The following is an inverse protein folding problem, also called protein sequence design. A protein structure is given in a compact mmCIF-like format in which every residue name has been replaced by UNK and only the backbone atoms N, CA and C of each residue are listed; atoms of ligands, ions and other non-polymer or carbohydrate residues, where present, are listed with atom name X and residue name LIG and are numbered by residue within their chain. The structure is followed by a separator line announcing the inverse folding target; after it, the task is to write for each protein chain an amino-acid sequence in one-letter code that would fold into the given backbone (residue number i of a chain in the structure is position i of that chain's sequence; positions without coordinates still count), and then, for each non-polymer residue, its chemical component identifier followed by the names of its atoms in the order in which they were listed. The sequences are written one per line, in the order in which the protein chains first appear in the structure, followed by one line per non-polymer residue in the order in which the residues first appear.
data_IF_050433326315
#
_entry.id   IF_050433326315
#
_cell.length_a   1.000
_cell.length_b   1.000
_cell.length_c   1.000
_cell.angle_alpha   90.00
_cell.angle_beta   90.00
_cell.angle_gamma   90.00
#
_symmetry.space_group_name_H-M   'P 1'
#
loop_
_entity.id
_entity.type
_entity.pdbx_description
1 polymer ?
#
# COMPACT_ATOMS: atom_id res chain seq x y z
N UNK A 1 22.35 7.26 4.90
CA UNK A 1 21.74 6.85 4.55
C UNK A 1 21.46 6.14 3.86
N UNK A 2 22.33 5.92 2.47
CA UNK A 2 21.77 5.27 1.08
C UNK A 2 22.07 3.44 1.78
N UNK A 3 23.42 2.83 2.81
CA UNK A 3 23.29 1.92 3.10
C UNK A 3 22.00 1.34 3.84
N UNK A 4 21.02 2.35 4.38
CA UNK A 4 19.62 1.68 5.15
C UNK A 4 18.89 1.10 3.86
N UNK A 5 18.74 1.95 3.02
CA UNK A 5 18.10 1.41 1.60
C UNK A 5 18.38 0.12 0.80
N UNK A 6 19.35 -0.11 0.58
CA UNK A 6 20.00 -0.98 0.24
C UNK A 6 20.07 -2.40 1.26
N UNK A 7 20.67 -2.49 2.08
CA UNK A 7 20.92 -3.46 3.22
C UNK A 7 20.45 -3.64 4.35
N UNK A 8 19.28 -2.52 4.62
CA UNK A 8 18.33 -3.08 5.95
C UNK A 8 17.14 -3.33 4.71
N UNK A 9 16.75 -2.82 3.97
CA UNK A 9 15.84 -2.96 2.63
C UNK A 9 14.40 -2.08 3.09
N UNK A 10 14.72 -1.34 3.97
CA UNK A 10 13.55 -0.25 3.98
C UNK A 10 13.49 1.08 2.89
N UNK A 11 12.47 0.95 2.78
CA UNK A 11 12.47 2.36 1.81
C UNK A 11 12.47 3.99 1.98
N UNK A 12 12.60 4.51 1.32
CA UNK A 12 12.34 6.22 1.99
C UNK A 12 12.54 6.30 3.25
N UNK A 13 13.40 6.28 4.19
CA UNK A 13 12.95 5.99 5.74
C UNK A 13 13.74 7.43 6.10
N UNK A 14 12.55 8.21 7.12
CA UNK A 14 12.70 9.35 8.00
C UNK A 14 13.33 8.90 8.75
N UNK A 15 14.20 9.92 9.35
CA UNK A 15 15.42 9.25 10.54
C UNK A 15 14.98 10.76 10.97
N UNK A 16 14.97 11.08 12.54
CA UNK A 16 15.04 11.66 13.63
C UNK A 16 15.39 11.72 15.16
N UNK A 17 15.86 12.01 15.71
CA UNK A 17 16.70 12.25 17.38
C UNK A 17 15.24 13.37 17.55
N UNK A 18 14.68 12.49 18.98
CA UNK A 18 13.96 13.51 20.45
C UNK A 18 14.49 12.95 21.42
N UNK A 19 15.08 13.86 22.29
CA UNK A 19 15.48 13.63 23.43
C UNK A 19 16.51 12.54 23.20
N UNK A 20 16.66 10.97 24.60
CA UNK A 20 17.21 10.44 24.08
C UNK A 20 17.21 8.84 23.20
N UNK A 21 15.61 8.97 22.22
CA UNK A 21 15.40 8.37 21.60
C UNK A 21 15.51 8.76 19.93
N UNK A 22 16.29 7.78 18.93
CA UNK A 22 16.41 7.42 17.91
C UNK A 22 14.98 7.29 16.93
N UNK A 23 14.14 7.92 16.43
CA UNK A 23 13.45 7.48 15.18
C UNK A 23 14.14 6.81 14.06
N UNK A 24 13.22 5.91 13.48
CA UNK A 24 13.60 5.18 11.72
C UNK A 24 12.43 5.03 11.75
N UNK A 25 11.59 5.44 10.56
CA UNK A 25 9.97 5.40 9.98
C UNK A 25 10.38 5.03 8.57
N UNK A 26 10.05 3.62 7.90
CA UNK A 26 10.31 3.65 6.81
C UNK A 26 9.51 1.88 6.16
N UNK A 27 9.45 2.09 5.04
CA UNK A 27 8.83 0.49 4.31
C UNK A 27 9.35 -0.73 4.13
N UNK A 28 8.93 -1.78 4.90
CA UNK A 28 10.12 -2.80 4.41
C UNK A 28 10.36 -3.43 2.97
N UNK A 29 10.33 -3.19 1.95
CA UNK A 29 10.28 -3.84 0.65
C UNK A 29 11.46 -4.97 0.09
N UNK A 30 12.34 -5.25 1.49
CA UNK A 30 13.18 -6.56 0.81
C UNK A 30 13.09 -7.53 1.62
N UNK A 31 12.63 -7.52 3.00
CA UNK A 31 12.56 -8.75 3.87
C UNK A 31 10.93 -9.55 3.50
N UNK A 32 11.02 -10.56 3.71
CA UNK A 32 9.62 -11.53 4.14
C UNK A 32 9.22 -11.70 5.13
N UNK A 33 10.33 -11.64 6.67
CA UNK A 33 10.06 -11.42 8.01
C UNK A 33 10.67 -10.28 8.16
N UNK A 34 10.14 -9.12 8.83
CA UNK A 34 10.51 -7.27 8.56
C UNK A 34 11.91 -7.86 9.69
N UNK A 35 11.74 -9.00 11.08
CA UNK A 35 12.54 -8.68 12.15
C UNK A 35 14.49 -8.86 11.39
N UNK A 36 14.22 -9.44 10.43
CA UNK A 36 15.61 -9.73 9.48
C UNK A 36 15.99 -8.03 9.44
N UNK A 37 15.01 -7.60 8.71
CA UNK A 37 15.40 -5.91 8.54
C UNK A 37 15.47 -4.71 9.34
N UNK A 38 14.75 -4.75 10.55
CA UNK A 38 14.83 -4.41 11.72
C UNK A 38 16.31 -4.67 12.47
N UNK A 39 16.94 -6.02 12.53
CA UNK A 39 18.27 -5.97 12.90
C UNK A 39 19.46 -5.17 12.59
N UNK A 40 19.01 -5.82 10.53
CA UNK A 40 20.01 -5.06 9.81
C UNK A 40 19.63 -3.46 9.97
N UNK A 41 18.77 -2.79 10.40
CA UNK A 41 18.32 -1.27 10.69
C UNK A 41 19.50 -1.11 11.90
N UNK A 42 18.63 -1.92 12.95
CA UNK A 42 19.38 -1.72 14.53
C UNK A 42 21.14 -1.48 13.70
N UNK A 43 21.88 -2.79 13.07
CA UNK A 43 23.07 -2.52 13.24
C UNK A 43 23.56 -1.31 12.37
N UNK A 44 22.95 -0.59 11.02
CA UNK A 44 23.25 0.18 10.39
C UNK A 44 23.10 2.09 11.23
N UNK A 45 22.00 1.53 12.05
CA UNK A 45 22.09 2.70 13.19
C UNK A 45 22.86 3.02 13.91
N UNK A 46 23.29 1.62 14.58
CA UNK A 46 24.68 2.08 15.82
C UNK A 46 26.05 2.24 15.36
N UNK A 47 26.47 2.22 14.16
CA UNK A 47 27.36 2.41 13.37
C UNK A 47 27.72 4.08 13.59
N UNK A 48 26.75 4.84 12.94
CA UNK A 48 26.23 6.55 12.94
C UNK A 48 25.30 7.54 13.96
N UNK A 49 25.20 6.53 15.48
CA UNK A 49 24.66 6.84 16.52
C UNK A 49 24.89 7.50 16.84
N UNK A 50 24.29 8.66 17.27
CA UNK A 50 24.87 10.17 18.52
C UNK A 50 24.73 9.61 19.88
N UNK A 51 25.67 10.31 20.18
CA UNK A 51 26.48 10.71 21.69
C UNK A 51 25.02 10.75 22.58
N UNK A 52 24.38 9.90 23.74
CA UNK A 52 23.80 10.23 24.69
C UNK A 52 21.87 9.43 24.14
N UNK A 53 22.20 8.95 22.78
CA UNK A 53 20.72 8.22 22.59
C UNK A 53 20.91 7.08 23.38
N UNK A 54 20.00 6.36 23.95
CA UNK A 54 19.44 5.28 24.86
C UNK A 54 18.48 4.55 24.30
N UNK A 55 17.90 4.73 23.24
CA UNK A 55 16.58 4.32 22.87
C UNK A 55 16.80 3.98 21.29
N UNK A 56 16.20 2.97 20.33
CA UNK A 56 16.03 3.09 18.93
C UNK A 56 14.69 2.67 19.03
N UNK A 57 13.56 3.41 18.18
CA UNK A 57 12.53 3.13 18.05
C UNK A 57 12.22 3.06 16.33
N UNK A 58 12.53 1.61 15.66
CA UNK A 58 12.19 1.52 13.86
C UNK A 58 10.92 1.28 13.88
N UNK A 59 10.13 2.18 13.42
CA UNK A 59 8.22 2.00 13.38
C UNK A 59 8.43 1.63 11.69
N UNK A 60 7.98 0.47 11.14
CA UNK A 60 7.43 -0.18 9.93
C UNK A 60 5.96 0.26 9.29
N UNK A 61 6.29 1.09 8.35
CA UNK A 61 4.95 1.73 7.53
C UNK A 61 4.80 1.42 5.83
N UNK A 62 3.37 1.24 5.81
CA UNK A 62 3.18 0.76 4.50
C UNK A 62 2.02 1.41 3.80
N UNK A 63 1.74 1.88 2.61
CA UNK A 63 0.63 3.14 1.95
C UNK A 63 0.72 4.69 3.11
N UNK A 64 2.16 4.59 3.66
CA UNK A 64 2.22 5.73 4.79
C UNK A 64 1.48 5.42 6.25
N UNK A 65 0.91 4.73 6.40
CA UNK A 65 0.18 4.44 7.79
C UNK A 65 1.19 3.08 8.44
N UNK A 66 1.64 3.96 9.86
CA UNK A 66 2.51 2.86 10.32
C UNK A 66 2.26 1.10 11.23
N UNK A 67 2.51 0.79 11.24
CA UNK A 67 2.05 -0.72 11.68
C UNK A 67 2.56 -1.60 13.06
N UNK A 68 3.94 -0.73 13.27
CA UNK A 68 4.28 -1.31 14.66
C UNK A 68 5.76 -0.79 14.84
N UNK A 69 6.20 -0.49 15.93
CA UNK A 69 6.82 0.20 16.31
C UNK A 69 8.25 -1.15 17.26
N UNK A 70 9.36 -0.84 16.70
CA UNK A 70 9.84 -2.20 17.55
C UNK A 70 10.98 -1.02 18.37
N UNK A 71 11.13 -1.22 19.82
CA UNK A 71 11.54 -0.82 20.70
C UNK A 71 13.17 -1.61 20.78
N UNK A 72 14.22 -0.79 20.90
CA UNK A 72 15.76 -1.27 21.04
C UNK A 72 16.16 -0.61 21.80
N UNK A 73 17.03 -0.96 23.11
CA UNK A 73 17.75 -0.69 24.17
C UNK A 73 19.02 -0.76 23.18
N UNK A 74 20.06 0.34 23.10
CA UNK A 74 20.93 0.68 23.08
C UNK A 74 22.46 -0.10 23.88
N UNK A 75 22.56 -0.09 25.39
CA UNK A 75 23.40 -0.71 25.63
C UNK A 75 23.62 -2.40 25.77
N UNK A 76 21.59 -2.69 25.27
CA UNK A 76 21.58 -4.05 25.35
C UNK A 76 22.37 -4.38 23.47
N UNK A 77 22.10 -3.85 22.90
CA UNK A 77 22.09 -3.71 21.28
C UNK A 77 23.71 -3.62 20.64
N UNK A 78 24.46 -2.80 21.85
CA UNK A 78 25.94 -2.85 21.13
C UNK A 78 26.86 -4.13 22.27
N UNK A 79 26.29 -4.73 23.16
CA UNK A 79 26.81 -5.88 23.95
C UNK A 79 26.90 -6.83 22.75
N UNK A 80 25.76 -7.13 22.58
CA UNK A 80 24.88 -7.96 21.59
C UNK A 80 26.28 -8.33 20.07
N UNK A 81 26.15 -6.91 19.95
CA UNK A 81 26.70 -6.58 18.21
C UNK A 81 28.30 -7.03 18.59
N UNK A 82 29.23 -6.65 20.16
CA UNK A 82 30.37 -6.87 20.11
C UNK A 82 30.78 -8.43 20.77
N UNK A 83 29.65 -9.04 20.98
CA UNK A 83 29.64 -10.33 21.39
C UNK A 83 29.93 -10.60 22.83
N UNK A 84 29.68 -11.70 23.37
CA UNK A 84 29.51 -11.94 24.89
C UNK A 84 30.84 -13.20 25.12
N UNK A 85 31.50 -13.02 26.10
CA UNK A 85 31.90 -14.38 26.57
C UNK A 85 31.36 -15.41 26.50
N UNK A 86 32.20 -17.12 26.01
CA UNK A 86 31.68 -18.34 25.93
C UNK A 86 30.82 -18.62 27.55
N UNK A 87 29.75 -19.32 27.13
CA UNK A 87 29.15 -19.28 28.57
C UNK A 87 27.83 -18.15 29.34
N UNK A 88 28.42 -16.75 28.85
CA UNK A 88 27.62 -15.83 29.06
C UNK A 88 26.69 -15.50 27.73
N UNK A 89 25.59 -15.12 28.09
CA UNK A 89 24.29 -14.72 27.21
C UNK A 89 23.21 -13.67 27.67
N UNK A 90 23.32 -12.74 27.37
CA UNK A 90 22.62 -11.57 27.58
C UNK A 90 21.55 -11.59 26.48
N UNK A 91 20.11 -11.27 26.61
CA UNK A 91 19.25 -11.32 25.34
C UNK A 91 19.32 -9.82 25.10
N UNK A 92 19.00 -9.69 23.83
CA UNK A 92 18.82 -8.68 23.19
C UNK A 92 17.12 -7.63 23.75
N UNK A 93 17.81 -6.98 24.29
CA UNK A 93 16.09 -5.71 25.22
C UNK A 93 15.65 -5.08 24.00
N UNK A 94 14.79 -6.10 23.45
CA UNK A 94 13.99 -5.88 22.16
C UNK A 94 12.23 -6.16 22.48
N UNK A 95 11.70 -4.94 22.20
CA UNK A 95 9.94 -5.62 22.30
C UNK A 95 9.38 -4.83 21.06
N UNK A 96 8.31 -5.59 20.93
CA UNK A 96 7.53 -4.64 19.77
C UNK A 96 6.36 -4.09 20.96
N UNK A 97 5.69 -2.47 20.15
CA UNK A 97 4.95 -2.12 20.42
C UNK A 97 3.87 -1.50 19.93
N UNK A 98 2.75 -0.79 19.92
CA UNK A 98 1.88 0.19 19.27
C UNK A 98 2.85 0.87 18.29
N UNK A 99 2.52 1.20 16.81
CA UNK A 99 3.19 2.39 15.82
C UNK A 99 3.58 3.88 16.42
N UNK A 100 4.51 4.05 17.00
CA UNK A 100 4.98 5.88 17.67
C UNK A 100 5.56 6.15 16.90
N UNK A 101 5.02 6.97 16.19
CA UNK A 101 5.17 8.47 15.31
C UNK A 101 5.31 9.36 15.98
N UNK A 102 6.74 10.44 16.11
CA UNK A 102 6.65 11.75 16.63
C UNK A 102 6.10 12.74 15.85
N UNK A 103 5.21 13.37 16.58
CA UNK A 103 4.27 14.62 15.78
C UNK A 103 5.11 16.17 15.56
N UNK A 104 6.44 15.91 16.28
CA UNK A 104 7.71 16.63 15.70
C UNK A 104 8.79 16.41 15.91
N UNK A 105 9.67 17.03 14.47
CA UNK A 105 11.07 16.07 14.31
C UNK A 105 11.75 18.05 14.99
N UNK A 106 12.30 17.24 16.22
CA UNK A 106 13.24 18.24 16.51
C UNK A 106 14.93 18.02 16.54
N UNK A 107 15.18 17.38 15.42
CA UNK A 107 16.57 17.16 13.96
C UNK A 107 16.33 15.62 13.62
N UNK A 108 16.60 15.83 12.49
CA UNK A 108 16.50 14.50 11.68
C UNK A 108 16.83 14.81 9.90
N UNK A 109 17.15 13.91 9.52
CA UNK A 109 17.49 13.61 7.77
C UNK A 109 16.22 12.61 7.62
N UNK A 110 15.44 13.37 6.62
CA UNK A 110 14.19 12.73 5.66
C UNK A 110 15.29 12.48 4.63
N UNK A 111 14.91 11.71 3.94
CA UNK A 111 14.12 11.69 2.14
C UNK A 111 13.27 11.75 2.05
N UNK A 112 12.80 12.88 0.96
CA UNK A 112 11.62 13.02 0.30
C UNK A 112 10.86 12.01 -0.36
N UNK A 113 9.97 10.84 0.54
CA UNK A 113 9.41 9.94 -0.82
C UNK A 113 8.64 10.80 -1.69
N UNK A 114 9.00 10.38 -3.03
CA UNK A 114 8.14 10.52 -4.67
C UNK A 114 6.72 10.62 -4.08
N UNK A 115 6.25 11.95 -4.59
CA UNK A 115 4.66 12.09 -4.28
C UNK A 115 4.14 11.51 -5.45
N UNK A 116 4.54 11.78 -6.46
CA UNK A 116 4.50 11.86 -7.55
C UNK A 116 5.07 10.19 -7.85
N UNK A 117 4.14 8.81 -8.80
CA UNK A 117 4.84 7.88 -9.52
C UNK A 117 3.96 7.88 -10.85
N UNK A 118 4.42 7.36 -11.82
CA UNK A 118 3.64 6.91 -13.25
C UNK A 118 4.48 5.87 -13.77
N UNK A 119 4.13 5.01 -14.08
CA UNK A 119 4.48 4.17 -15.16
C UNK A 119 3.25 3.20 -16.48
N UNK A 120 3.73 2.90 -17.45
CA UNK A 120 2.67 2.99 -18.42
C UNK A 120 3.41 0.91 -18.55
N UNK A 121 2.01 -0.02 -18.85
CA UNK A 121 2.46 -1.49 -18.86
C UNK A 121 1.44 -1.79 -20.22
N UNK A 122 2.86 -3.35 -20.85
CA UNK A 122 1.63 -3.51 -21.87
C UNK A 122 0.57 -4.65 -20.93
N UNK A 123 -0.40 -4.41 -21.19
CA UNK A 123 -1.99 -5.73 -20.39
C UNK A 123 -2.24 -6.49 -21.78
N UNK A 124 -2.80 -7.50 -21.29
CA UNK A 124 -2.77 -9.08 -22.04
C UNK A 124 -4.12 -9.54 -21.46
N UNK A 125 -5.32 -9.16 -21.36
CA UNK A 125 -6.22 -9.24 -20.81
C UNK A 125 -7.37 -10.90 -22.09
N UNK A 126 -7.16 -11.88 -21.20
CA UNK A 126 -7.53 -13.06 -21.96
C UNK A 126 -8.54 -14.02 -21.59
N UNK A 127 -9.28 -14.06 -22.16
CA UNK A 127 -10.12 -15.37 -21.42
C UNK A 127 -10.71 -16.83 -22.89
N UNK A 128 -11.12 -17.88 -22.28
CA UNK A 128 -10.97 -19.13 -22.43
C UNK A 128 -12.21 -19.85 -22.36
N UNK A 129 -13.11 -20.85 -23.39
CA UNK A 129 -14.23 -20.88 -22.84
C UNK A 129 -15.33 -20.15 -23.03
N UNK A 130 -15.07 -18.68 -23.64
CA UNK A 130 -16.73 -17.65 -23.34
C UNK A 130 -17.57 -18.01 -24.63
N UNK A 131 -18.99 -18.10 -24.45
CA UNK A 131 -19.85 -19.11 -25.17
C UNK A 131 -19.87 -18.12 -27.15
N UNK A 132 -19.35 -17.20 -27.35
CA UNK A 132 -19.11 -16.49 -28.36
C UNK A 132 -17.62 -16.84 -28.95
N UNK A 133 -17.00 -17.24 -28.55
CA UNK A 133 -16.16 -17.61 -29.30
C UNK A 133 -14.92 -18.38 -27.84
N UNK A 134 -14.26 -19.32 -28.74
CA UNK A 134 -13.34 -20.42 -27.29
C UNK A 134 -11.91 -19.40 -26.98
N UNK A 135 -11.41 -18.62 -27.59
CA UNK A 135 -10.50 -17.49 -27.19
C UNK A 135 -10.44 -16.05 -27.45
N UNK A 136 -10.71 -15.43 -26.07
CA UNK A 136 -10.80 -13.72 -26.62
C UNK A 136 -9.71 -12.92 -25.84
N UNK A 137 -8.96 -12.34 -26.71
CA UNK A 137 -7.78 -11.20 -26.06
C UNK A 137 -8.24 -9.66 -26.60
N UNK A 138 -7.93 -9.00 -25.61
CA UNK A 138 -7.53 -7.72 -25.95
C UNK A 138 -6.17 -7.50 -25.45
N UNK A 139 -5.04 -6.55 -26.08
CA UNK A 139 -3.51 -6.40 -25.96
C UNK A 139 -4.14 -4.51 -25.97
N UNK A 140 -3.46 -4.13 -24.99
CA UNK A 140 -3.77 -3.07 -24.83
C UNK A 140 -2.42 -2.39 -23.84
N UNK A 141 -2.18 -0.88 -23.77
CA UNK A 141 -1.56 -0.42 -23.05
C UNK A 141 -2.08 0.70 -21.54
N UNK A 142 -1.53 0.06 -20.36
CA UNK A 142 -2.19 0.60 -19.28
C UNK A 142 -0.96 1.79 -18.56
N UNK A 143 -1.54 3.20 -18.51
CA UNK A 143 -0.71 4.81 -18.29
C UNK A 143 -1.24 4.56 -16.80
N UNK A 144 -0.50 4.29 -15.83
CA UNK A 144 -1.14 4.49 -14.21
C UNK A 144 -0.03 5.89 -13.43
N UNK A 145 -0.96 6.78 -12.60
CA UNK A 145 -0.61 7.80 -12.09
C UNK A 145 -0.84 7.34 -10.51
N UNK A 146 -0.32 7.71 -9.65
CA UNK A 146 -0.05 7.53 -8.73
C UNK A 146 0.10 8.87 -7.54
N UNK A 147 -0.84 9.81 -7.32
CA UNK A 147 -0.31 10.99 -6.69
C UNK A 147 -0.82 11.31 -5.13
N UNK A 148 0.73 10.98 -3.71
CA UNK A 148 -0.10 11.54 -2.73
C UNK A 148 -0.19 13.51 -2.62
N UNK A 149 -1.11 13.45 -2.60
CA UNK A 149 -1.94 15.02 -2.46
C UNK A 149 -1.06 15.59 -0.92
N UNK A 150 -1.42 14.48 0.21
CA UNK A 150 -0.98 14.83 1.52
C UNK A 150 0.26 13.13 2.05
N UNK A 151 0.35 13.26 3.27
CA UNK A 151 1.12 12.04 3.63
C UNK A 151 0.09 11.06 3.80
N UNK A 152 -1.13 11.60 3.72
CA UNK A 152 -2.28 10.54 3.75
C UNK A 152 -3.54 10.68 2.86
N UNK A 153 -3.21 11.15 1.80
CA UNK A 153 -3.92 11.50 0.63
C UNK A 153 -3.49 10.62 -0.32
N UNK A 154 -3.85 9.70 -0.90
CA UNK A 154 -3.46 8.79 -2.22
C UNK A 154 -4.12 8.86 -3.09
N UNK A 155 -3.97 9.65 -4.24
CA UNK A 155 -5.29 9.88 -5.31
C UNK A 155 -4.63 8.54 -6.66
N UNK A 156 -4.79 7.43 -7.07
CA UNK A 156 -4.50 6.67 -8.02
C UNK A 156 -5.63 6.82 -8.99
N UNK A 157 -4.54 6.60 -10.61
CA UNK A 157 -5.87 6.86 -11.21
C UNK A 157 -4.77 6.12 -12.50
N UNK A 158 -6.25 5.55 -13.56
CA UNK A 158 -5.23 4.34 -14.53
C UNK A 158 -6.35 4.94 -15.96
N UNK A 159 -5.46 5.01 -16.89
CA UNK A 159 -5.98 4.90 -18.17
C UNK A 159 -5.68 3.64 -19.30
N UNK A 160 -6.37 3.06 -19.64
CA UNK A 160 -6.01 1.96 -21.23
C UNK A 160 -6.39 2.25 -22.15
N UNK A 161 -5.06 2.23 -22.78
CA UNK A 161 -5.56 2.39 -24.51
C UNK A 161 -5.46 0.84 -25.10
N UNK A 162 -6.21 0.84 -25.74
CA UNK A 162 -6.83 -0.94 -26.96
C UNK A 162 -5.78 -0.67 -27.81
N UNK A 163 -4.88 -2.07 -28.16
CA UNK A 163 -4.39 -1.57 -29.34
C UNK A 163 -4.66 -2.83 -30.12
N UNK A 164 -4.77 -3.71 -29.96
CA UNK A 164 -5.34 -4.67 -30.65
C UNK A 164 -6.32 -6.11 -29.86
N UNK A 165 -7.36 -6.18 -30.33
CA UNK A 165 -8.75 -7.36 -29.59
C UNK A 165 -9.66 -8.04 -30.74
N UNK A 166 -10.28 -8.99 -29.85
CA UNK A 166 -10.95 -9.93 -30.96
C UNK A 166 -12.34 -9.98 -29.90
N UNK A 167 -12.63 -8.77 -29.69
CA UNK A 167 -13.85 -8.23 -29.23
C UNK A 167 -15.18 -8.01 -29.85
N UNK A 168 -15.07 -7.52 -31.02
CA UNK A 168 -15.44 -7.34 -32.33
C UNK A 168 -16.41 -8.90 -32.71
N UNK A 169 -16.02 -10.30 -32.40
CA UNK A 169 -16.66 -11.10 -32.57
C UNK A 169 -17.71 -11.77 -31.79
N UNK A 170 -18.59 -10.89 -31.14
CA UNK A 170 -19.47 -10.86 -29.94
C UNK A 170 -20.81 -10.73 -29.76
N UNK A 171 -21.40 -11.22 -31.17
CA UNK A 171 -23.08 -11.29 -31.40
C UNK A 171 -23.85 -11.55 -30.42
N UNK A 172 -23.83 -11.50 -29.11
CA UNK A 172 -24.82 -11.53 -27.94
C UNK A 172 -25.16 -10.61 -26.87
N UNK A 173 -25.60 -9.38 -28.04
CA UNK A 173 -26.14 -8.50 -27.67
C UNK A 173 -27.18 -8.27 -27.24
N UNK A 174 -28.22 -9.54 -26.87
CA UNK A 174 -29.06 -9.05 -26.46
C UNK A 174 -29.73 -10.86 -26.07
N UNK A 175 -29.47 -10.81 -24.46
CA UNK A 175 -30.05 -12.04 -24.03
C UNK A 175 -31.78 -12.36 -24.76
N UNK A 176 -31.90 -13.52 -23.86
CA UNK A 176 -33.55 -13.30 -24.14
C UNK A 176 -34.32 -12.90 -22.59
N UNK A 177 -35.10 -12.44 -23.02
CA UNK A 177 -36.03 -12.07 -21.77
C UNK A 177 -36.51 -12.60 -20.66
N UNK A 178 -35.67 -13.50 -20.10
CA UNK A 178 -36.03 -14.78 -19.18
C UNK A 178 -35.45 -14.30 -17.86
N UNK A 179 -34.14 -14.00 -17.86
CA UNK A 179 -33.70 -13.09 -16.62
C UNK A 179 -34.06 -11.78 -15.92
N UNK A 180 -35.14 -11.95 -14.59
CA UNK A 180 -35.36 -10.59 -14.29
C UNK A 180 -33.95 -10.08 -13.34
N UNK A 181 -33.10 -10.76 -13.07
CA UNK A 181 -32.11 -10.34 -12.73
C UNK A 181 -30.97 -9.41 -12.83
N UNK A 182 -30.61 -8.12 -12.59
CA UNK A 182 -29.71 -6.91 -12.95
C UNK A 182 -28.33 -7.79 -13.16
N UNK A 183 -27.74 -7.28 -14.23
CA UNK A 183 -26.82 -7.89 -15.35
C UNK A 183 -26.03 -6.81 -14.85
N UNK A 184 -25.14 -7.44 -13.01
CA UNK A 184 -24.08 -6.48 -12.61
C UNK A 184 -22.78 -6.63 -13.27
N UNK A 185 -22.17 -8.04 -14.17
CA UNK A 185 -20.84 -8.10 -14.58
C UNK A 185 -21.16 -8.55 -15.63
N UNK A 186 -22.27 -8.81 -16.43
CA UNK A 186 -22.07 -9.34 -17.65
C UNK A 186 -21.80 -7.87 -18.88
N UNK A 187 -21.92 -6.72 -18.53
CA UNK A 187 -21.79 -5.63 -19.15
C UNK A 187 -20.22 -5.16 -19.80
N UNK A 188 -18.98 -5.76 -19.25
CA UNK A 188 -17.81 -5.50 -19.43
C UNK A 188 -17.60 -4.85 -20.85
N UNK A 189 -18.15 -5.76 -22.02
CA UNK A 189 -18.32 -5.16 -23.26
C UNK A 189 -18.37 -4.07 -23.52
N UNK A 190 -19.60 -3.40 -23.13
CA UNK A 190 -20.13 -2.05 -23.41
C UNK A 190 -18.76 -1.05 -22.81
N UNK A 191 -17.98 -1.18 -22.11
CA UNK A 191 -17.07 -0.03 -21.26
C UNK A 191 -15.25 -0.90 -22.21
N UNK A 192 -15.04 -2.25 -22.60
CA UNK A 192 -13.81 -2.43 -22.94
C UNK A 192 -13.98 -1.91 -24.78
N UNK A 193 -15.37 -1.35 -25.46
CA UNK A 193 -15.49 -0.86 -26.99
C UNK A 193 -14.98 -0.02 -27.06
N UNK A 194 -14.37 0.85 -25.93
CA UNK A 194 -13.65 2.20 -26.35
C UNK A 194 -12.20 2.25 -26.44
N UNK A 195 -11.47 2.75 -27.63
CA UNK A 195 -9.97 2.31 -27.55
C UNK A 195 -9.62 2.82 -26.94
N UNK A 196 -9.98 4.18 -25.77
CA UNK A 196 -9.64 4.36 -25.22
C UNK A 196 -10.42 4.60 -23.69
N UNK A 197 -10.08 4.23 -21.97
CA UNK A 197 -11.35 3.94 -21.29
C UNK A 197 -10.37 4.56 -19.53
N UNK A 198 -11.18 4.89 -18.67
CA UNK A 198 -10.78 5.16 -17.70
C UNK A 198 -10.98 4.04 -16.68
N UNK A 199 -9.65 3.44 -16.68
CA UNK A 199 -9.95 2.21 -15.45
C UNK A 199 -10.40 2.31 -14.01
N UNK A 200 -9.49 3.01 -13.30
CA UNK A 200 -9.42 3.75 -11.96
C UNK A 200 -9.38 5.15 -12.39
N UNK A 201 -10.25 5.83 -11.44
CA UNK A 201 -9.60 7.45 -10.79
C UNK A 201 -10.56 7.30 -9.11
N UNK A 202 -9.84 7.64 -8.19
CA UNK A 202 -9.86 7.35 -6.86
C UNK A 202 -9.44 8.50 -6.02
N UNK A 203 -9.90 8.94 -4.65
CA UNK A 203 -9.36 9.20 -3.71
C UNK A 203 -9.47 8.43 -2.51
N UNK A 204 -8.19 7.86 -1.91
CA UNK A 204 -8.05 7.50 -0.52
C UNK A 204 -7.52 8.21 0.45
N UNK A 205 -8.04 8.54 1.80
CA UNK A 205 -7.63 9.30 2.79
C UNK A 205 -7.47 8.06 4.03
N UNK A 206 -6.48 7.97 4.29
CA UNK A 206 -5.87 6.65 5.26
C UNK A 206 -5.60 7.57 6.65
N UNK A 207 -6.00 7.04 8.08
CA UNK A 207 -5.48 7.62 8.94
C UNK A 207 -5.29 6.77 10.13
N UNK A 208 -4.38 6.71 11.01
CA UNK A 208 -4.06 6.09 12.41
C UNK A 208 -4.33 6.82 13.40
N UNK A 209 -5.17 6.35 14.55
CA UNK A 209 -5.60 7.12 15.39
C UNK A 209 -5.05 6.64 16.69
N UNK A 210 -4.22 5.99 16.51
CA UNK A 210 -3.48 5.21 17.91
C UNK A 210 -4.38 4.46 18.91
N UNK A 211 -3.43 3.31 19.64
CA UNK A 211 -4.10 2.81 20.54
C UNK A 211 -4.51 1.28 19.40
N UNK A 212 -4.05 0.98 18.72
CA UNK A 212 -3.88 -0.27 17.52
C UNK A 212 -5.58 0.03 16.38
N UNK A 213 -5.91 1.45 16.25
CA UNK A 213 -6.79 1.87 15.41
C UNK A 213 -6.82 2.37 14.34
N UNK A 214 -7.30 2.10 13.51
CA UNK A 214 -6.69 2.10 11.78
C UNK A 214 -8.07 2.65 10.79
N UNK A 215 -8.39 3.51 9.82
CA UNK A 215 -9.47 3.83 9.17
C UNK A 215 -8.92 4.56 7.94
N UNK A 216 -10.02 4.08 7.06
CA UNK A 216 -9.99 4.68 6.08
C UNK A 216 -10.91 5.31 5.17
N UNK A 217 -11.56 6.47 4.03
CA UNK A 217 -12.25 6.68 3.85
C UNK A 217 -12.39 7.29 2.05
N UNK A 218 -12.55 6.32 1.40
CA UNK A 218 -12.81 6.62 0.00
C UNK A 218 -13.49 6.96 -1.14
N UNK A 219 -13.52 7.04 -2.26
CA UNK A 219 -14.20 7.45 -3.68
C UNK A 219 -13.71 7.40 -4.53
N UNK A 220 -15.19 7.79 -5.60
CA UNK A 220 -14.37 8.00 -6.73
C UNK A 220 -14.78 7.03 -7.70
N UNK A 221 -13.83 6.37 -8.79
CA UNK A 221 -14.16 5.54 -9.97
C UNK A 221 -13.17 4.07 -9.30
N UNK A 222 -13.84 3.14 -8.68
CA UNK A 222 -13.38 1.98 -7.93
C UNK A 222 -12.62 1.47 -9.22
N UNK A 223 -13.46 0.64 -10.11
CA UNK A 223 -13.40 -0.37 -11.21
C UNK A 223 -13.59 0.41 -12.52
N UNK A 224 -13.37 0.05 -13.97
CA UNK A 224 -14.15 0.54 -14.95
C UNK A 224 -15.35 0.51 -14.99
N UNK A 225 -16.20 -0.37 -14.09
CA UNK A 225 -17.86 -0.34 -14.38
C UNK A 225 -17.96 -0.06 -13.14
N UNK A 226 -17.76 0.51 -11.98
CA UNK A 226 -18.16 0.79 -10.73
C UNK A 226 -17.49 2.09 -9.92
N UNK A 227 -18.05 2.92 -9.34
CA UNK A 227 -18.32 4.30 -8.39
C UNK A 227 -18.50 4.29 -7.24
N UNK A 228 -18.11 4.62 -6.17
CA UNK A 228 -18.28 4.41 -5.29
C UNK A 228 -17.89 5.68 -4.10
N UNK A 229 -18.25 5.39 -2.90
CA UNK A 229 -17.29 6.06 -1.97
C UNK A 229 -17.74 4.72 -0.82
N UNK A 230 -16.63 4.71 -0.19
CA UNK A 230 -16.58 4.14 1.58
C UNK A 230 -15.73 4.30 2.24
N UNK A 231 -15.91 3.99 3.44
CA UNK A 231 -15.23 4.30 4.87
C UNK A 231 -14.99 2.80 5.44
N UNK A 232 -13.62 2.56 5.84
CA UNK A 232 -13.36 1.07 6.48
C UNK A 232 -12.78 1.84 8.20
N UNK A 233 -13.15 1.34 9.29
CA UNK A 233 -12.55 1.54 10.73
C UNK A 233 -11.96 0.12 10.61
N UNK A 234 -10.87 -0.38 11.81
CA UNK A 234 -10.27 -0.94 11.49
C UNK A 234 -9.50 -1.18 12.80
N UNK A 235 -9.60 -2.27 13.66
CA UNK A 235 -8.84 -2.47 15.19
C UNK A 235 -7.65 -3.62 15.32
N UNK A 236 -6.89 -3.53 15.10
CA UNK A 236 -5.92 -4.24 15.10
C UNK A 236 -4.63 -4.20 16.10
N UNK A 237 -4.68 -5.15 17.16
CA UNK A 237 -3.79 -5.41 18.07
C UNK A 237 -2.54 -5.61 17.51
N UNK A 238 -1.03 -5.14 17.85
CA UNK A 238 0.40 -4.99 17.74
C UNK A 238 0.63 -6.71 18.32
N UNK A 239 1.16 -8.06 17.86
CA UNK A 239 1.19 -9.08 17.61
C UNK A 239 0.06 -10.11 17.71
N UNK A 240 -1.00 -9.91 17.72
CA UNK A 240 -2.38 -10.01 17.65
C UNK A 240 -2.42 -11.51 16.43
N UNK A 241 -2.88 -12.74 16.81
CA UNK A 241 -3.49 -13.63 15.75
C UNK A 241 -5.09 -13.09 15.03
N UNK A 242 -5.74 -11.69 15.76
CA UNK A 242 -6.91 -11.72 15.17
C UNK A 242 -6.69 -10.27 14.90
N UNK A 243 -8.24 -9.24 14.11
CA UNK A 243 -8.24 -8.23 14.10
C UNK A 243 -9.62 -7.71 14.04
N UNK A 244 -10.30 -6.82 14.15
CA UNK A 244 -11.77 -6.54 13.90
C UNK A 244 -12.05 -5.52 13.03
N UNK A 245 -12.94 -5.06 12.21
CA UNK A 245 -13.07 -3.77 11.03
C UNK A 245 -14.85 -4.38 11.28
N UNK A 246 -14.45 -2.81 10.74
CA UNK A 246 -16.29 -2.81 10.27
C UNK A 246 -16.29 -2.05 8.95
N UNK A 247 -16.59 -1.88 7.72
CA UNK A 247 -17.03 -1.36 6.59
C UNK A 247 -18.02 -0.53 6.15
N UNK A 248 -18.25 0.12 5.30
CA UNK A 248 -19.75 0.78 5.10
C UNK A 248 -19.52 1.19 3.56
N UNK A 249 -20.38 0.30 2.52
CA UNK A 249 -19.66 1.09 0.88
C UNK A 249 -21.28 1.08 0.50
N UNK A 250 -20.75 1.95 -0.16
CA UNK A 250 -22.27 2.85 -1.16
C UNK A 250 -21.63 2.68 -2.77
N UNK A 251 -21.80 1.74 -3.74
CA UNK A 251 -21.20 1.33 -5.27
C UNK A 251 -22.22 1.54 -5.83
N UNK A 252 -21.99 2.47 -6.99
CA UNK A 252 -22.93 2.68 -8.46
C UNK A 252 -22.54 2.17 -9.45
N UNK A 253 -22.99 1.47 -10.18
CA UNK A 253 -22.56 1.43 -11.95
C UNK A 253 -22.54 2.40 -12.34
N UNK A 254 -21.37 2.64 -13.11
CA UNK A 254 -21.32 3.59 -13.93
C UNK A 254 -21.64 3.72 -15.56
N UNK A 255 -21.71 4.90 -16.74
CA UNK A 255 -22.44 4.67 -17.44
C UNK A 255 -21.22 4.07 -18.59
N UNK A 256 -21.20 3.53 -19.40
CA UNK A 256 -20.54 2.79 -20.40
C UNK A 256 -20.61 3.86 -21.79
N UNK A 257 -21.32 4.62 -21.68
CA UNK A 257 -21.46 5.96 -23.07
C UNK A 257 -20.33 6.93 -22.56
N UNK A 258 -20.31 7.22 -21.36
CA UNK A 258 -19.88 8.58 -21.11
C UNK A 258 -18.74 8.23 -19.74
N UNK A 259 -17.23 8.83 -19.64
CA UNK A 259 -16.56 8.47 -18.53
C UNK A 259 -16.82 9.00 -17.22
N UNK A 260 -17.89 10.21 -17.51
CA UNK A 260 -18.03 10.88 -16.34
C UNK A 260 -19.08 10.63 -15.63
N UNK A 261 -20.29 9.68 -16.26
CA UNK A 261 -21.17 9.37 -15.69
C UNK A 261 -21.64 8.39 -15.02
N UNK A 262 -22.88 8.33 -14.06
CA UNK A 262 -23.18 7.07 -13.00
C UNK A 262 -25.02 6.95 -13.76
N UNK A 263 -24.67 5.85 -13.89
CA UNK A 263 -26.48 4.85 -14.40
C UNK A 263 -27.37 5.12 -13.28
#
# INVERSE_FOLDING_TARGET
LTLRKYNAGLADPKIQTKGDTLYVIGEQVKYRDSREGIERANRIVMNDLPEGIRTIRVTENRLNLPQVTTETDVASLKRHLEGEPLGHETELVQKRVEPVVPESTEQGWYIDKSRFDFHIDPVLNQSVGGPENFYMYQLGAMATADLWVTDHLLTPGSLFGNIANNYDKFNYTNPPNDSKLPRVRTRVREYVQNDIYVNNLQANYFQYFGNDFYGQVYGGYLETMFGGAGAEVLYRPVDSNWAFGVDANYVKQRDWRSAQDMM
#
